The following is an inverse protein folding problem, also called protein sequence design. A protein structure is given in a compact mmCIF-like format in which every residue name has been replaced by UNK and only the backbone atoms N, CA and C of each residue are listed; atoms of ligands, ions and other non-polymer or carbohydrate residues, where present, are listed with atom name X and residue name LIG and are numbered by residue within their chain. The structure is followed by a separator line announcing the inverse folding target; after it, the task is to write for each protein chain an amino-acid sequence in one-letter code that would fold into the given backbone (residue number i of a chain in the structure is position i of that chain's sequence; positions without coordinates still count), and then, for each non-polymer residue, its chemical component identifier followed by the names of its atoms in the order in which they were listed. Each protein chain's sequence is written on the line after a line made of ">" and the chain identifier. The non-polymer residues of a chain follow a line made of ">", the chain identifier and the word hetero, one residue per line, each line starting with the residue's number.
data_IF_963801281425
#
_entry.id   IF_963801281425
#
_cell.length_a   1.000
_cell.length_b   1.000
_cell.length_c   1.000
_cell.angle_alpha   90.00
_cell.angle_beta   90.00
_cell.angle_gamma   90.00
#
_symmetry.space_group_name_H-M   'P 1'
#
loop_
_entity.id
_entity.type
_entity.pdbx_description
1 polymer ?
#
# COMPACT_ATOMS: atom_id res chain seq x y z
N UNK A 1 -4.69 8.37 -25.96
CA UNK A 1 -4.62 7.38 -26.46
C UNK A 1 -5.73 6.93 -25.41
N UNK A 2 -7.19 6.64 -25.92
CA UNK A 2 -8.14 6.44 -25.10
C UNK A 2 -8.37 5.12 -25.01
N UNK A 3 -9.09 5.09 -23.81
CA UNK A 3 -9.08 3.19 -22.92
C UNK A 3 -10.41 2.74 -24.16
N UNK A 4 -11.06 2.85 -25.40
CA UNK A 4 -11.91 2.28 -26.06
C UNK A 4 -10.99 2.15 -27.42
N UNK A 5 -10.00 1.30 -27.30
CA UNK A 5 -8.95 2.03 -28.59
C UNK A 5 -8.59 0.01 -28.60
N UNK A 6 -8.62 -0.83 -27.25
CA UNK A 6 -8.50 -2.05 -26.94
C UNK A 6 -9.50 -2.97 -28.10
N UNK A 7 -8.88 -4.18 -28.54
CA UNK A 7 -10.07 -4.57 -29.13
C UNK A 7 -10.49 -5.80 -28.07
N UNK A 8 -12.00 -5.96 -28.19
CA UNK A 8 -13.01 -6.48 -27.18
C UNK A 8 -12.77 -8.23 -27.56
N UNK A 9 -12.49 -9.19 -26.67
CA UNK A 9 -12.12 -10.55 -27.38
C UNK A 9 -13.92 -10.89 -28.15
N UNK A 10 -13.87 -11.72 -29.34
CA UNK A 10 -15.33 -12.07 -29.94
C UNK A 10 -15.13 -13.44 -28.90
N UNK A 11 -16.66 -13.46 -28.57
CA UNK A 11 -17.21 -14.76 -27.99
C UNK A 11 -17.16 -16.34 -28.99
N UNK A 12 -15.61 -17.22 -28.99
CA UNK A 12 -16.11 -18.01 -29.24
C UNK A 12 -15.25 -18.69 -30.92
N UNK A 13 -14.32 -18.99 -30.69
CA UNK A 13 -13.89 -19.67 -31.84
C UNK A 13 -12.15 -20.20 -31.25
N UNK A 14 -11.80 -21.00 -30.51
CA UNK A 14 -10.71 -22.08 -30.55
C UNK A 14 -10.76 -22.90 -30.11
N UNK A 15 -10.84 -23.96 -31.19
CA UNK A 15 -11.06 -25.60 -31.25
C UNK A 15 -8.75 -25.73 -31.20
N UNK A 16 -8.52 -26.48 -30.17
CA UNK A 16 -7.09 -26.77 -30.45
C UNK A 16 -7.09 -28.24 -29.89
N UNK A 17 -6.95 -29.09 -31.10
CA UNK A 17 -6.72 -30.66 -31.23
C UNK A 17 -5.64 -31.05 -30.32
N UNK A 18 -6.12 -32.22 -29.75
CA UNK A 18 -5.24 -33.28 -29.41
C UNK A 18 -3.76 -32.73 -29.14
N UNK A 19 -3.40 -33.98 -27.99
CA UNK A 19 -2.58 -35.03 -27.34
C UNK A 19 -1.46 -34.01 -26.91
N UNK A 20 -1.71 -33.70 -25.22
CA UNK A 20 -0.60 -33.97 -24.42
C UNK A 20 -1.37 -32.86 -22.98
N UNK A 21 -1.66 -33.93 -22.04
CA UNK A 21 -2.78 -33.90 -20.76
C UNK A 21 -1.44 -32.98 -19.51
N UNK A 22 -1.00 -32.10 -19.76
CA UNK A 22 -0.11 -31.26 -18.75
C UNK A 22 -1.51 -30.61 -17.93
N UNK A 23 -1.59 -31.55 -16.69
CA UNK A 23 -2.43 -30.55 -16.00
C UNK A 23 -1.60 -29.90 -14.69
N UNK A 24 -1.67 -28.38 -15.84
CA UNK A 24 -1.41 -27.27 -14.98
C UNK A 24 -2.23 -26.50 -14.04
N UNK A 25 -2.57 -27.44 -12.61
CA UNK A 25 -3.21 -26.71 -11.69
C UNK A 25 -3.12 -25.61 -11.53
N UNK A 26 -3.49 -24.75 -12.49
CA UNK A 26 -3.35 -23.12 -12.17
C UNK A 26 -4.61 -22.98 -11.22
N UNK A 27 -3.80 -22.57 -9.92
CA UNK A 27 -4.42 -21.65 -9.15
C UNK A 27 -4.70 -20.54 -9.57
N UNK A 28 -5.65 -19.52 -10.25
CA UNK A 28 -5.42 -18.80 -10.81
C UNK A 28 -5.98 -17.80 -9.07
N UNK A 29 -4.78 -16.84 -8.89
CA UNK A 29 -4.97 -16.26 -8.25
C UNK A 29 -5.44 -14.62 -8.94
N UNK A 30 -7.05 -14.84 -8.91
CA UNK A 30 -7.20 -13.24 -9.49
C UNK A 30 -7.24 -12.40 -8.39
N UNK A 31 -5.80 -11.93 -8.53
CA UNK A 31 -5.75 -10.50 -7.78
C UNK A 31 -6.48 -9.57 -8.77
N UNK A 32 -7.61 -9.36 -8.26
CA UNK A 32 -8.87 -8.31 -8.76
C UNK A 32 -8.10 -7.10 -8.62
N UNK A 33 -8.19 -6.47 -10.04
CA UNK A 33 -7.63 -4.86 -10.26
C UNK A 33 -8.43 -4.31 -9.89
N UNK A 34 -9.33 -4.15 -8.87
CA UNK A 34 -10.47 -3.19 -8.38
C UNK A 34 -10.52 -3.48 -7.01
N UNK A 35 -10.26 -2.77 -5.94
CA UNK A 35 -10.52 -2.46 -5.01
C UNK A 35 -11.81 -2.41 -5.00
N UNK A 36 -12.67 -3.04 -3.58
CA UNK A 36 -13.83 -2.60 -3.43
C UNK A 36 -13.68 -0.99 -3.08
N UNK A 37 -14.86 0.19 -2.80
CA UNK A 37 -14.84 1.40 -2.58
C UNK A 37 -15.02 1.28 -1.05
N UNK A 38 -15.09 0.46 -0.36
CA UNK A 38 -14.81 0.10 1.19
C UNK A 38 -13.42 0.48 1.15
N UNK A 39 -12.74 -0.66 0.36
CA UNK A 39 -10.82 -1.15 0.71
C UNK A 39 -10.09 0.32 0.34
N UNK A 40 -10.77 0.73 -0.40
CA UNK A 40 -10.43 2.28 -1.22
C UNK A 40 -10.56 3.08 -0.02
N UNK A 41 -11.96 3.30 0.24
CA UNK A 41 -11.73 4.22 1.87
C UNK A 41 -10.45 3.69 2.93
N UNK A 42 -10.28 2.67 3.14
CA UNK A 42 -9.41 2.06 4.43
C UNK A 42 -8.28 3.01 3.91
N UNK A 43 -7.86 2.14 2.42
CA UNK A 43 -6.30 2.79 2.06
C UNK A 43 -5.91 4.13 1.95
N UNK A 44 -7.50 5.05 1.79
CA UNK A 44 -7.19 6.54 2.07
C UNK A 44 -7.26 7.14 3.07
N UNK A 45 -7.87 6.24 4.54
CA UNK A 45 -7.35 6.95 5.67
C UNK A 45 -6.15 6.37 6.33
N UNK A 46 -5.22 5.47 5.71
CA UNK A 46 -4.19 4.82 6.02
C UNK A 46 -3.13 5.21 5.61
N UNK A 47 -3.31 5.97 4.38
CA UNK A 47 -2.25 7.18 3.64
C UNK A 47 -2.57 8.14 4.31
N UNK A 48 -3.73 9.29 4.49
CA UNK A 48 -3.62 10.15 5.36
C UNK A 48 -3.05 10.10 6.78
N UNK A 49 -3.01 8.88 7.39
CA UNK A 49 -2.61 8.93 8.78
C UNK A 49 -0.63 8.69 8.22
N UNK A 50 -0.27 7.94 7.09
CA UNK A 50 1.17 8.02 7.20
C UNK A 50 1.65 9.13 6.65
N UNK A 51 0.98 10.43 6.02
CA UNK A 51 1.38 11.62 5.65
C UNK A 51 1.41 12.67 6.99
N UNK A 52 0.45 11.85 8.14
CA UNK A 52 0.64 12.96 9.16
C UNK A 52 1.77 12.45 10.01
N UNK A 53 1.92 11.75 10.05
CA UNK A 53 3.19 10.87 11.07
C UNK A 53 4.21 10.95 10.13
N UNK A 54 4.45 11.57 9.17
CA UNK A 54 5.86 11.62 8.48
C UNK A 54 5.67 13.23 8.33
N UNK A 55 5.17 13.92 8.40
CA UNK A 55 5.23 15.56 8.60
C UNK A 55 5.13 15.63 10.07
N UNK A 56 5.08 14.81 10.62
CA UNK A 56 5.29 15.13 12.21
C UNK A 56 6.36 14.78 12.83
N UNK A 57 7.39 13.49 11.94
CA UNK A 57 8.86 13.48 12.49
C UNK A 57 9.36 14.02 11.37
N UNK A 58 9.11 14.75 10.41
CA UNK A 58 10.22 16.04 9.61
C UNK A 58 9.90 17.05 10.88
N UNK A 59 8.82 17.72 11.49
CA UNK A 59 9.16 18.56 12.16
C UNK A 59 9.91 18.64 13.75
N UNK A 60 9.60 17.27 14.14
CA UNK A 60 10.62 16.77 15.53
C UNK A 60 11.63 16.74 15.00
N UNK A 61 12.64 16.62 13.61
CA UNK A 61 13.76 16.57 13.18
C UNK A 61 14.36 17.77 12.98
N UNK A 62 13.26 18.93 11.96
CA UNK A 62 13.33 19.72 12.25
C UNK A 62 13.66 21.02 13.65
N UNK A 63 12.84 20.69 14.84
CA UNK A 63 13.19 21.20 16.02
C UNK A 63 14.33 20.73 16.77
N UNK A 64 14.91 19.60 16.56
CA UNK A 64 15.85 19.55 16.84
C UNK A 64 17.21 19.83 16.27
N UNK A 65 17.36 19.75 15.00
CA UNK A 65 18.33 20.63 14.24
C UNK A 65 18.30 22.11 14.54
N UNK A 66 17.03 22.90 15.00
CA UNK A 66 17.21 24.35 15.15
C UNK A 66 17.90 24.42 16.64
N UNK A 67 16.98 23.93 17.67
CA UNK A 67 17.54 23.98 18.82
C UNK A 67 19.26 23.25 19.48
N UNK A 68 19.53 22.03 18.66
CA UNK A 68 20.53 21.24 18.94
C UNK A 68 21.76 21.36 18.01
N UNK A 69 21.71 21.88 17.01
CA UNK A 69 22.29 21.43 15.82
C UNK A 69 22.31 20.08 15.30
N UNK A 70 22.08 19.26 15.84
CA UNK A 70 22.05 17.41 15.65
C UNK A 70 20.56 17.16 14.50
N UNK A 71 20.65 16.25 13.69
CA UNK A 71 20.00 15.81 12.59
C UNK A 71 20.04 14.46 13.43
N UNK A 72 18.40 14.04 13.65
CA UNK A 72 18.37 12.69 13.70
C UNK A 72 18.69 11.50 13.18
N UNK A 73 18.86 10.48 13.84
CA UNK A 73 19.41 9.52 13.17
C UNK A 73 18.33 8.66 12.36
N UNK A 74 18.23 7.89 11.80
CA UNK A 74 17.10 6.63 11.14
C UNK A 74 16.93 6.09 12.53
N UNK A 75 17.59 5.10 13.18
CA UNK A 75 16.60 5.23 14.62
C UNK A 75 16.01 5.61 15.30
N UNK A 76 16.19 6.61 15.44
CA UNK A 76 15.74 7.23 16.64
C UNK A 76 14.35 8.08 15.83
N UNK A 77 13.79 8.35 14.60
CA UNK A 77 13.38 8.48 14.01
C UNK A 77 12.41 7.19 13.95
N UNK A 78 12.90 6.16 13.98
CA UNK A 78 11.98 4.78 14.17
C UNK A 78 11.20 4.86 15.21
N UNK A 79 12.47 5.32 16.43
CA UNK A 79 11.72 4.97 17.91
C UNK A 79 10.49 5.92 18.01
N UNK A 80 10.88 7.11 17.90
CA UNK A 80 9.89 8.19 17.38
C UNK A 80 8.51 7.71 16.81
N UNK A 81 8.80 7.49 15.82
CA UNK A 81 7.34 7.06 14.99
C UNK A 81 7.00 5.48 15.70
N UNK A 82 7.73 4.87 16.41
CA UNK A 82 6.95 3.89 17.38
C UNK A 82 5.99 4.06 18.62
N UNK A 83 6.47 5.03 19.09
CA UNK A 83 6.25 5.51 20.04
C UNK A 83 4.60 6.86 19.89
N UNK A 84 5.22 7.16 18.88
CA UNK A 84 3.60 8.30 18.25
C UNK A 84 2.59 7.01 17.58
N UNK A 85 3.05 5.98 17.30
CA UNK A 85 1.86 4.68 17.15
C UNK A 85 1.37 4.05 17.93
N UNK A 86 1.47 4.11 19.06
CA UNK A 86 1.26 3.71 20.59
C UNK A 86 0.59 4.77 20.95
N UNK A 87 0.96 6.39 21.37
CA UNK A 87 0.05 7.15 21.94
C UNK A 87 -1.24 7.80 21.19
N UNK A 88 -1.33 7.47 20.05
CA UNK A 88 -1.94 8.79 18.86
C UNK A 88 -2.79 7.80 18.33
N UNK A 89 -4.34 8.02 18.60
CA UNK A 89 -5.34 6.39 18.21
C UNK A 89 -5.15 7.19 16.62
N UNK A 90 -4.99 8.10 15.76
CA UNK A 90 -5.22 8.16 13.99
C UNK A 90 -3.74 7.20 13.87
N UNK A 91 -2.89 7.21 14.00
CA UNK A 91 -1.64 6.50 13.90
C UNK A 91 -1.46 4.74 14.29
N UNK A 92 -2.65 4.28 15.08
CA UNK A 92 -2.64 2.92 15.40
C UNK A 92 -3.43 2.28 14.06
N UNK A 93 -3.87 2.85 12.83
CA UNK A 93 -4.49 2.29 12.06
C UNK A 93 -3.74 1.72 11.25
N UNK A 94 -2.20 2.19 11.61
CA UNK A 94 -1.17 2.14 10.55
C UNK A 94 -0.72 0.66 11.33
N UNK A 95 -1.04 0.42 12.61
CA UNK A 95 -0.59 -0.94 12.84
C UNK A 95 -1.61 -2.65 12.65
N UNK A 96 -2.33 -1.90 11.62
CA UNK A 96 -3.11 -3.29 11.09
C UNK A 96 -2.38 -3.54 9.99
N UNK A 97 -1.16 -3.72 9.44
CA UNK A 97 -0.86 -4.34 8.49
C UNK A 97 0.76 -4.90 8.17
N UNK A 98 1.31 -5.06 9.63
CA UNK A 98 2.39 -5.89 9.71
C UNK A 98 1.82 -6.95 11.22
N UNK A 99 1.71 -8.07 10.67
CA UNK A 99 1.31 -9.31 11.53
C UNK A 99 1.90 -10.64 10.97
#
# INVERSE_FOLDING_TARGET
>A
MRYTDFPQPKKGLYKYESGKRLVMRLRAYRSRAYCSNTTAGVLKTQLEAACKLYNTLLHAEQEEYEENKHTMNKTELRQLALVLRKKNPVFQVLYSQVA
#
